data_IF_139031491884
#
_entry.id   IF_139031491884
#
_cell.length_a   1.000
_cell.length_b   1.000
_cell.length_c   1.000
_cell.angle_alpha   90.00
_cell.angle_beta   90.00
_cell.angle_gamma   90.00
#
_symmetry.space_group_name_H-M   'P 1'
#
loop_
_entity.id
_entity.type
_entity.pdbx_description
1 polymer ?
#
# COMPACT_ATOMS: atom_id res chain seq x y z
N UNK A 1 -37.66 -56.34 23.98
CA UNK A 1 -36.99 -55.36 24.88
C UNK A 1 -35.88 -54.39 24.49
N UNK A 2 -35.05 -55.65 24.50
CA UNK A 2 -33.73 -54.72 24.14
C UNK A 2 -33.47 -53.95 23.13
N UNK A 3 -33.91 -54.63 21.75
CA UNK A 3 -34.11 -53.38 20.75
C UNK A 3 -34.63 -51.82 20.78
N UNK A 4 -35.76 -51.89 22.06
CA UNK A 4 -35.85 -50.23 22.22
C UNK A 4 -35.28 -49.72 23.15
N UNK A 5 -34.27 -50.45 23.90
CA UNK A 5 -33.24 -49.68 25.00
C UNK A 5 -32.02 -48.93 23.97
N UNK A 6 -31.40 -49.97 22.77
CA UNK A 6 -30.49 -49.20 22.08
C UNK A 6 -31.00 -48.15 21.33
N UNK A 7 -32.12 -48.13 20.62
CA UNK A 7 -32.61 -46.73 20.54
C UNK A 7 -32.49 -45.57 20.83
N UNK A 8 -32.94 -45.70 21.91
CA UNK A 8 -33.09 -44.13 22.91
C UNK A 8 -31.05 -43.95 23.13
N UNK A 9 -30.13 -44.62 23.71
CA UNK A 9 -28.81 -44.58 23.93
C UNK A 9 -28.32 -43.66 22.46
N UNK A 10 -29.07 -44.15 21.69
CA UNK A 10 -28.34 -43.91 20.14
C UNK A 10 -28.51 -42.42 19.75
N UNK A 11 -30.39 -41.75 20.01
CA UNK A 11 -31.05 -40.47 19.46
C UNK A 11 -29.96 -39.86 20.65
N UNK A 12 -29.87 -40.20 22.19
CA UNK A 12 -29.33 -39.12 22.71
C UNK A 12 -28.04 -39.00 22.46
N UNK A 13 -26.79 -40.02 22.11
CA UNK A 13 -25.99 -39.58 21.76
C UNK A 13 -25.64 -38.82 20.54
N UNK A 14 -26.13 -38.82 19.54
CA UNK A 14 -26.30 -38.20 18.46
C UNK A 14 -26.99 -36.65 18.85
N UNK A 15 -27.59 -36.56 19.87
CA UNK A 15 -28.60 -35.27 20.05
C UNK A 15 -26.85 -34.40 20.54
N UNK A 16 -26.26 -35.37 21.54
CA UNK A 16 -25.12 -34.57 22.60
C UNK A 16 -23.86 -34.01 21.78
N UNK A 17 -23.59 -35.47 20.37
CA UNK A 17 -22.67 -34.96 19.57
C UNK A 17 -23.16 -34.06 18.78
N UNK A 18 -24.20 -33.45 17.87
CA UNK A 18 -24.39 -32.51 17.36
C UNK A 18 -24.82 -31.03 18.07
N UNK A 19 -24.72 -31.25 19.59
CA UNK A 19 -25.35 -30.12 20.68
C UNK A 19 -23.54 -29.72 20.73
N UNK A 20 -22.42 -30.71 20.88
CA UNK A 20 -21.17 -30.34 20.96
C UNK A 20 -20.56 -29.36 19.96
N UNK A 21 -20.68 -29.68 19.08
CA UNK A 21 -20.61 -29.33 17.50
C UNK A 21 -21.00 -27.76 16.78
N UNK A 22 -22.18 -27.88 17.77
CA UNK A 22 -22.96 -26.43 17.72
C UNK A 22 -22.38 -25.55 18.34
N UNK A 23 -21.82 -25.53 19.50
CA UNK A 23 -20.55 -24.95 20.52
C UNK A 23 -19.39 -24.84 20.54
N UNK A 24 -19.20 -25.69 19.30
CA UNK A 24 -17.20 -25.45 19.24
C UNK A 24 -17.86 -24.56 17.47
N UNK A 25 -18.49 -24.34 17.03
CA UNK A 25 -18.44 -22.78 16.40
C UNK A 25 -17.70 -21.69 16.51
N UNK A 26 -16.34 -21.52 16.11
CA UNK A 26 -15.56 -19.87 17.11
C UNK A 26 -17.09 -18.78 16.63
N UNK A 27 -17.13 -18.14 18.12
CA UNK A 27 -18.14 -16.94 17.48
C UNK A 27 -17.54 -15.88 16.59
N UNK A 28 -17.63 -15.72 15.49
CA UNK A 28 -16.65 -14.66 14.96
C UNK A 28 -17.09 -13.57 15.31
N UNK A 29 -16.15 -13.22 16.12
CA UNK A 29 -16.00 -11.50 16.41
C UNK A 29 -16.34 -10.39 15.47
N UNK A 30 -17.20 -9.89 15.59
CA UNK A 30 -17.62 -8.95 14.52
C UNK A 30 -16.62 -7.52 14.65
N UNK A 31 -16.10 -7.68 13.48
CA UNK A 31 -14.72 -6.52 13.53
C UNK A 31 -15.72 -5.39 13.67
N UNK A 32 -14.97 -4.75 14.51
CA UNK A 32 -15.16 -3.78 15.43
C UNK A 32 -14.37 -2.31 14.78
N UNK A 33 -14.48 -0.97 14.48
CA UNK A 33 -13.73 0.63 14.40
C UNK A 33 -13.02 0.47 15.63
N UNK A 34 -11.83 0.92 15.48
CA UNK A 34 -11.78 1.97 16.54
C UNK A 34 -10.81 3.22 16.11
N UNK A 35 -10.45 3.98 16.74
CA UNK A 35 -10.55 5.26 16.35
C UNK A 35 -9.09 5.88 17.04
N UNK A 36 -8.25 6.87 16.05
CA UNK A 36 -7.00 7.34 16.27
C UNK A 36 -7.63 9.12 16.39
N UNK A 37 -6.98 10.17 17.34
CA UNK A 37 -7.10 11.37 16.88
C UNK A 37 -5.73 11.82 18.09
N UNK A 38 -4.27 11.96 17.21
CA UNK A 38 -3.34 11.96 17.53
C UNK A 38 -3.12 13.56 17.92
N UNK A 39 -3.93 14.80 17.79
CA UNK A 39 -4.18 15.82 18.41
C UNK A 39 -4.77 16.05 19.74
N UNK A 40 -5.95 15.02 19.81
CA UNK A 40 -6.61 15.49 20.85
C UNK A 40 -7.12 14.17 21.52
N UNK A 41 -6.71 12.84 20.83
CA UNK A 41 -7.23 11.68 21.95
C UNK A 41 -6.63 11.62 23.17
N UNK A 42 -7.21 10.33 23.58
CA UNK A 42 -6.50 9.38 24.94
C UNK A 42 -6.07 8.35 24.64
N UNK A 43 -4.67 7.73 25.56
CA UNK A 43 -4.65 6.38 25.37
C UNK A 43 -4.98 5.58 26.63
N UNK A 44 -5.67 6.18 27.16
CA UNK A 44 -6.51 6.02 28.68
C UNK A 44 -7.85 5.90 27.87
N UNK A 45 -8.40 5.58 26.68
CA UNK A 45 -9.68 5.48 26.53
C UNK A 45 -10.25 4.33 25.36
N UNK A 46 -10.82 3.76 25.62
CA UNK A 46 -11.25 2.40 24.46
C UNK A 46 -11.57 2.36 23.29
N UNK A 47 -10.67 3.63 22.65
CA UNK A 47 -10.66 3.90 21.33
C UNK A 47 -12.28 3.95 20.45
N UNK A 48 -13.15 4.21 21.15
CA UNK A 48 -14.40 4.39 20.36
C UNK A 48 -14.19 5.72 19.73
N UNK A 49 -15.54 5.72 18.72
CA UNK A 49 -15.51 7.25 17.99
C UNK A 49 -15.76 8.15 19.25
N UNK A 50 -16.49 8.02 19.99
CA UNK A 50 -16.54 9.55 21.15
C UNK A 50 -15.62 9.43 21.97
N UNK A 51 -14.42 8.51 22.22
CA UNK A 51 -13.46 8.13 22.88
C UNK A 51 -12.17 7.67 22.18
N UNK A 52 -11.79 8.70 21.58
CA UNK A 52 -10.63 7.93 20.42
C UNK A 52 -8.99 8.20 21.05
N UNK A 53 -8.37 6.88 20.77
CA UNK A 53 -6.81 7.00 21.50
C UNK A 53 -5.93 7.84 20.92
N UNK A 54 -5.22 8.49 21.47
CA UNK A 54 -3.94 9.37 21.15
C UNK A 54 -3.12 8.68 20.05
N UNK A 55 -2.94 7.43 20.29
CA UNK A 55 -1.86 6.74 19.59
C UNK A 55 -2.39 5.55 18.89
N UNK A 56 -1.58 5.06 17.69
CA UNK A 56 -1.72 4.19 16.79
C UNK A 56 -1.43 2.69 17.49
N UNK A 57 -0.51 3.07 18.40
CA UNK A 57 -0.15 1.55 19.16
C UNK A 57 -1.13 1.20 19.93
N UNK A 58 -2.15 2.21 20.74
CA UNK A 58 -2.72 1.86 21.41
C UNK A 58 -3.79 1.16 20.94
N UNK A 59 -4.32 1.53 19.86
CA UNK A 59 -5.79 1.36 19.10
C UNK A 59 -4.99 -0.50 18.44
N UNK A 60 -3.96 -0.47 18.49
CA UNK A 60 -3.25 -1.66 17.55
C UNK A 60 -3.23 -2.50 18.65
N UNK A 61 -3.09 -2.17 20.33
CA UNK A 61 -3.75 -2.94 21.82
C UNK A 61 -5.01 -3.77 21.80
N UNK A 62 -5.85 -3.00 22.01
CA UNK A 62 -7.16 -3.00 21.97
C UNK A 62 -7.45 -3.24 20.69
N UNK A 63 -7.19 -3.25 19.57
CA UNK A 63 -8.18 -4.48 18.66
C UNK A 63 -7.48 -5.86 18.28
N UNK A 64 -8.47 -6.66 17.77
CA UNK A 64 -8.53 -8.22 17.31
C UNK A 64 -8.35 -8.16 15.48
N UNK A 65 -7.85 -9.45 15.99
CA UNK A 65 -7.70 -9.81 14.29
C UNK A 65 -9.24 -9.57 13.59
N UNK A 66 -9.19 -8.91 12.31
CA UNK A 66 -10.36 -8.31 11.43
C UNK A 66 -10.84 -6.88 11.75
N UNK A 67 -10.33 -6.44 12.97
CA UNK A 67 -10.85 -4.88 13.42
C UNK A 67 -10.29 -3.89 12.30
N UNK A 68 -10.77 -3.07 11.94
CA UNK A 68 -10.37 -1.47 11.22
C UNK A 68 -9.98 -0.71 12.72
N UNK A 69 -8.59 0.44 12.37
CA UNK A 69 -7.84 1.02 12.69
C UNK A 69 -8.59 2.66 11.72
N UNK A 70 -9.23 3.64 12.45
CA UNK A 70 -9.77 5.06 11.88
C UNK A 70 -8.61 5.76 11.96
N UNK A 71 -7.80 6.44 11.66
CA UNK A 71 -7.12 7.99 11.88
C UNK A 71 -7.39 8.88 11.71
N UNK A 72 -8.18 9.73 12.59
CA UNK A 72 -8.21 11.05 11.98
C UNK A 72 -7.19 11.94 10.85
N UNK A 73 -8.16 12.71 10.40
CA UNK A 73 -7.35 13.96 9.30
C UNK A 73 -6.34 14.81 11.15
N UNK A 74 -5.12 14.88 10.03
CA UNK A 74 -4.35 15.71 10.48
C UNK A 74 -2.43 14.29 11.01
N UNK A 75 -1.67 15.57 11.73
CA UNK A 75 0.09 14.61 11.54
C UNK A 75 -0.46 13.73 13.26
N UNK A 76 0.29 12.27 13.01
CA UNK A 76 0.26 11.77 14.02
C UNK A 76 1.86 11.42 13.64
N UNK A 77 2.67 12.16 14.73
CA UNK A 77 4.15 12.01 15.11
C UNK A 77 4.42 10.64 15.65
N UNK A 78 5.08 9.70 15.05
CA UNK A 78 5.68 8.83 15.73
C UNK A 78 6.98 8.45 16.26
N UNK A 79 7.45 8.42 17.19
CA UNK A 79 8.52 7.81 17.82
C UNK A 79 8.87 6.42 18.30
N UNK A 80 7.85 5.57 17.44
CA UNK A 80 8.59 4.12 17.29
C UNK A 80 7.65 3.34 16.22
N UNK A 81 8.51 2.55 15.56
CA UNK A 81 7.79 1.58 14.87
C UNK A 81 6.33 1.05 15.19
N UNK A 82 4.92 1.57 13.92
CA UNK A 82 3.76 0.91 14.11
C UNK A 82 4.22 -0.64 13.51
N UNK A 83 3.36 -1.45 14.51
CA UNK A 83 3.43 -3.36 14.36
C UNK A 83 2.31 -3.75 14.99
N UNK A 84 1.46 -4.09 13.97
CA UNK A 84 -0.14 -4.94 13.84
C UNK A 84 0.53 -6.25 14.62
N UNK A 85 1.46 -6.65 14.94
CA UNK A 85 2.19 -8.16 15.80
C UNK A 85 1.61 -8.91 14.87
N UNK A 86 0.63 -10.42 15.26
CA UNK A 86 0.29 -11.10 14.69
C UNK A 86 -1.11 -10.78 14.33
N UNK A 87 -1.60 -9.50 14.45
CA UNK A 87 -2.89 -9.15 14.45
C UNK A 87 -3.37 -8.60 12.79
N UNK A 88 -4.28 -9.32 12.02
CA UNK A 88 -4.85 -9.10 10.97
C UNK A 88 -5.41 -7.78 11.04
N UNK A 89 -5.18 -6.46 10.79
CA UNK A 89 -5.81 -5.12 11.22
C UNK A 89 -5.86 -4.60 9.56
N UNK A 90 -6.89 -3.69 9.14
CA UNK A 90 -6.98 -2.26 8.41
C UNK A 90 -6.83 -1.44 9.05
N UNK A 91 -5.58 -1.07 8.52
CA UNK A 91 -5.42 0.62 9.25
C UNK A 91 -5.52 0.97 8.34
N UNK A 92 -6.26 2.69 8.60
CA UNK A 92 -6.38 3.51 7.46
C UNK A 92 -6.14 4.94 7.75
N UNK A 93 -5.98 5.84 6.96
CA UNK A 93 -6.51 7.55 7.01
C UNK A 93 -7.80 8.09 6.70
N UNK A 94 -7.83 9.65 7.34
CA UNK A 94 -8.75 9.86 6.92
C UNK A 94 -8.92 10.00 5.19
N UNK A 95 -7.96 10.52 4.43
CA UNK A 95 -7.64 10.58 3.48
C UNK A 95 -6.08 11.03 2.98
N UNK A 96 -5.95 11.44 1.35
CA UNK A 96 -4.85 12.08 1.29
C UNK A 96 -4.53 13.64 0.69
N UNK A 97 -5.59 14.06 0.89
CA UNK A 97 -5.93 15.56 0.65
C UNK A 97 -6.76 16.83 1.38
N UNK A 98 -6.31 17.58 1.40
CA UNK A 98 -7.45 18.72 1.94
C UNK A 98 -7.77 19.13 3.14
N UNK A 99 -8.57 18.63 4.06
CA UNK A 99 -9.17 18.62 5.45
C UNK A 99 -9.08 17.57 5.83
N UNK A 100 -9.22 16.08 4.91
CA UNK A 100 -9.01 14.80 4.91
C UNK A 100 -7.89 14.22 5.25
N UNK A 101 -6.45 15.21 4.71
CA UNK A 101 -5.44 14.70 4.39
C UNK A 101 -4.90 14.36 6.13
N UNK A 102 -4.33 12.42 5.79
CA UNK A 102 -3.90 11.97 7.17
C UNK A 102 -2.48 12.01 7.26
N UNK A 103 -1.67 12.42 7.66
CA UNK A 103 0.43 12.58 8.03
C UNK A 103 0.36 10.83 9.06
N UNK A 104 1.12 10.17 8.88
CA UNK A 104 1.84 9.50 9.63
C UNK A 104 3.59 9.91 9.58
N UNK A 105 4.08 10.63 10.42
CA UNK A 105 5.75 10.82 10.32
C UNK A 105 6.10 10.38 11.42
N UNK A 106 7.22 9.98 11.17
CA UNK A 106 8.35 9.04 11.86
C UNK A 106 9.23 10.60 12.50
N UNK A 107 9.76 9.98 14.15
CA UNK A 107 10.36 10.97 14.45
C UNK A 107 11.73 10.59 15.38
N UNK A 108 13.13 10.86 15.27
CA UNK A 108 13.91 10.23 15.16
C UNK A 108 14.17 9.20 15.15
N UNK A 109 14.62 8.06 15.36
CA UNK A 109 15.62 6.57 15.12
C UNK A 109 14.68 5.65 14.76
N UNK A 110 13.62 5.65 13.70
CA UNK A 110 12.35 4.67 13.63
C UNK A 110 12.64 4.12 12.46
N UNK A 111 13.27 2.49 12.36
CA UNK A 111 13.89 1.61 11.32
C UNK A 111 13.02 1.93 10.53
N UNK A 112 11.14 1.76 10.53
CA UNK A 112 10.50 1.80 9.60
C UNK A 112 9.18 2.34 10.21
N UNK A 113 8.37 3.14 9.79
CA UNK A 113 7.25 3.53 10.50
C UNK A 113 6.24 2.75 10.62
N UNK A 114 6.22 1.61 9.56
CA UNK A 114 4.62 0.26 9.92
C UNK A 114 5.97 -0.66 9.44
N UNK A 115 5.94 -2.06 10.06
CA UNK A 115 6.62 -3.01 10.42
C UNK A 115 5.26 -4.02 10.46
N UNK A 116 5.48 -5.18 9.25
CA UNK A 116 4.77 -6.22 9.20
C UNK A 116 5.41 -8.03 9.04
N UNK A 117 5.35 -8.59 10.52
CA UNK A 117 6.49 -8.89 10.41
C UNK A 117 6.20 -10.51 11.12
N UNK A 118 5.19 -11.13 10.38
CA UNK A 118 4.66 -12.38 11.19
C UNK A 118 3.88 -12.83 9.97
N UNK A 119 4.35 -14.22 10.05
CA UNK A 119 3.57 -15.14 9.14
C UNK A 119 2.17 -15.21 8.99
N UNK A 120 1.51 -14.87 10.23
CA UNK A 120 0.30 -14.49 10.52
C UNK A 120 -0.43 -13.56 9.61
N UNK A 121 0.15 -12.26 9.29
CA UNK A 121 -0.31 -11.30 8.89
C UNK A 121 -0.81 -12.01 7.23
N UNK A 122 -1.63 -11.97 7.24
CA UNK A 122 -2.15 -12.54 5.99
C UNK A 122 -2.60 -11.14 4.70
N UNK A 123 -3.55 -11.41 3.64
CA UNK A 123 -3.99 -9.89 3.00
C UNK A 123 -4.85 -9.41 3.10
N UNK A 124 -5.47 -10.03 4.35
CA UNK A 124 -6.94 -9.47 4.95
C UNK A 124 -6.00 -8.68 6.01
N UNK A 125 -4.51 -8.07 6.40
CA UNK A 125 -4.28 -6.66 7.16
C UNK A 125 -4.00 -5.64 5.78
N UNK A 126 -4.49 -4.47 5.63
CA UNK A 126 -4.50 -3.57 5.05
C UNK A 126 -3.74 -2.26 5.53
N UNK A 127 -3.07 -1.67 4.54
CA UNK A 127 -2.48 -0.17 4.79
C UNK A 127 -2.60 0.53 3.95
N UNK A 128 -3.94 1.52 4.43
CA UNK A 128 -4.47 2.44 3.46
C UNK A 128 -5.08 4.17 3.52
N UNK A 129 -4.67 5.27 2.35
CA UNK A 129 -5.20 6.65 2.76
C UNK A 129 -4.63 7.42 3.59
N UNK A 130 -2.96 6.43 3.60
CA UNK A 130 -2.07 7.67 4.20
C UNK A 130 -1.42 7.99 3.65
N UNK A 131 -0.67 9.17 4.30
CA UNK A 131 0.56 9.94 3.92
C UNK A 131 1.66 9.46 5.16
N UNK A 132 2.80 8.69 4.75
CA UNK A 132 3.46 8.03 5.36
C UNK A 132 4.77 8.22 5.13
N UNK A 133 5.11 9.19 6.10
CA UNK A 133 6.55 9.68 6.32
C UNK A 133 7.60 9.00 7.03
N UNK A 134 8.66 8.44 6.13
CA UNK A 134 10.25 7.74 6.85
C UNK A 134 10.63 9.61 7.27
N UNK A 135 11.39 9.28 8.38
CA UNK A 135 12.82 10.49 9.19
C UNK A 135 14.14 9.73 8.95
N UNK A 136 14.44 8.34 8.93
CA UNK A 136 15.71 7.52 9.25
C UNK A 136 15.29 6.01 8.72
N UNK A 137 14.80 5.37 7.32
CA UNK A 137 14.52 4.61 7.69
C UNK A 137 13.34 3.97 6.64
N UNK A 138 12.61 2.78 6.50
CA UNK A 138 11.82 2.40 5.62
C UNK A 138 10.46 2.91 5.86
N UNK A 139 9.91 3.26 5.13
CA UNK A 139 8.83 3.90 5.02
C UNK A 139 7.42 2.57 5.60
N UNK A 140 7.06 1.47 4.79
CA UNK A 140 7.29 0.63 4.98
C UNK A 140 7.73 -0.61 5.35
N UNK A 141 7.75 -1.46 5.98
CA UNK A 141 9.09 -3.11 5.75
C UNK A 141 7.65 -4.27 6.27
N UNK A 142 7.99 -5.33 5.59
CA UNK A 142 7.33 -6.26 5.15
C UNK A 142 8.65 -7.55 5.07
N UNK A 143 8.22 -8.32 6.27
CA UNK A 143 9.30 -9.49 6.58
C UNK A 143 8.41 -10.44 7.12
N UNK A 144 9.60 -11.72 7.20
CA UNK A 144 8.91 -12.77 7.99
C UNK A 144 7.40 -13.67 7.40
N UNK A 145 7.03 -13.82 6.11
CA UNK A 145 6.57 -14.16 5.27
C UNK A 145 5.30 -13.53 5.26
N UNK A 146 5.02 -12.09 5.99
CA UNK A 146 3.87 -11.07 6.17
C UNK A 146 3.18 -11.05 4.17
N UNK A 147 2.18 -11.37 4.14
CA UNK A 147 1.40 -10.74 3.22
C UNK A 147 0.41 -9.35 3.17
N UNK A 148 0.53 -8.37 3.59
CA UNK A 148 -0.24 -7.47 3.72
C UNK A 148 -0.46 -6.87 2.62
N UNK A 149 -1.89 -6.12 1.78
CA UNK A 149 -1.96 -5.41 1.38
C UNK A 149 -1.68 -3.60 1.27
N UNK A 150 -0.52 -3.19 1.05
CA UNK A 150 -0.14 -1.92 0.79
C UNK A 150 -0.60 -0.93 -0.21
N UNK A 151 -2.15 -0.22 0.27
CA UNK A 151 -2.83 0.22 -1.29
C UNK A 151 -2.77 1.78 -0.85
N UNK A 152 -3.46 2.75 -2.13
CA UNK A 152 -3.60 4.28 -2.22
C UNK A 152 -2.68 5.09 -0.81
N UNK A 153 -1.78 5.02 -0.71
CA UNK A 153 -0.76 5.24 0.18
C UNK A 153 -0.07 6.47 -0.61
N UNK A 154 0.25 7.82 0.13
CA UNK A 154 1.36 8.54 -0.32
C UNK A 154 2.91 7.83 0.74
N UNK A 155 3.46 7.31 0.29
CA UNK A 155 5.24 6.96 1.26
C UNK A 155 6.08 8.03 0.54
N UNK A 156 6.29 8.28 1.60
CA UNK A 156 7.79 9.46 1.30
C UNK A 156 8.94 8.80 2.19
N UNK A 157 9.81 8.48 1.33
CA UNK A 157 11.20 7.71 1.46
C UNK A 157 11.94 9.02 2.32
N UNK A 158 13.07 8.30 3.22
CA UNK A 158 14.06 9.11 3.42
C UNK A 158 15.56 9.62 2.15
N UNK A 159 15.37 11.01 1.91
CA UNK A 159 16.34 11.35 0.82
C UNK A 159 18.00 11.01 1.74
N UNK A 160 18.11 10.91 2.55
CA UNK A 160 19.48 11.19 2.91
C UNK A 160 20.37 9.83 3.32
N UNK A 161 19.58 8.82 3.47
CA UNK A 161 20.25 7.34 3.36
C UNK A 161 20.60 6.45 2.17
N UNK A 162 21.72 6.35 1.87
CA UNK A 162 21.90 5.40 0.65
C UNK A 162 21.07 3.38 1.14
N UNK A 163 20.37 3.86 2.00
CA UNK A 163 20.51 2.35 2.55
C UNK A 163 19.08 1.86 2.63
N UNK A 164 17.73 2.97 2.57
CA UNK A 164 16.56 2.61 2.95
C UNK A 164 15.47 2.89 1.90
N UNK A 165 15.16 1.42 1.30
CA UNK A 165 13.56 2.09 0.53
C UNK A 165 12.29 2.40 1.22
N UNK A 166 11.81 3.22 0.22
CA UNK A 166 10.49 3.61 0.76
C UNK A 166 9.49 2.41 1.17
N UNK A 167 9.30 1.05 0.51
CA UNK A 167 9.06 0.34 0.48
C UNK A 167 9.76 -1.01 0.67
N UNK A 168 10.36 -1.81 1.27
CA UNK A 168 11.33 -2.79 1.79
C UNK A 168 10.33 -4.43 1.85
N UNK A 169 10.37 -5.24 1.22
CA UNK A 169 9.83 -6.81 1.43
C UNK A 169 10.83 -7.47 1.37
N UNK A 170 11.17 -8.76 2.05
CA UNK A 170 11.69 -9.95 2.44
C UNK A 170 11.14 -10.76 2.79
N UNK A 171 11.40 -11.90 1.82
CA UNK A 171 10.84 -13.48 2.25
C UNK A 171 9.28 -13.15 2.03
N UNK A 172 8.56 -12.42 1.74
CA UNK A 172 7.35 -12.07 1.65
C UNK A 172 6.43 -12.10 0.49
N UNK A 173 4.90 -12.15 0.43
CA UNK A 173 4.34 -12.36 -0.69
C UNK A 173 3.19 -11.28 -0.77
N UNK A 174 3.70 -9.82 -0.22
CA UNK A 174 2.36 -8.90 0.10
C UNK A 174 2.20 -8.41 -1.40
N UNK A 175 0.86 -7.70 -1.64
CA UNK A 175 0.22 -6.88 -2.27
C UNK A 175 0.35 -5.51 -2.35
N UNK A 176 1.45 -5.08 -3.00
CA UNK A 176 1.35 -3.27 -3.30
C UNK A 176 0.78 -2.79 -4.24
N UNK A 177 -0.16 -1.89 -3.88
CA UNK A 177 -1.00 -1.08 -5.16
C UNK A 177 -1.54 0.17 -5.10
N UNK A 178 -1.84 0.70 -6.13
CA UNK A 178 -2.05 2.29 -6.04
C UNK A 178 -1.32 3.55 -5.42
N UNK A 179 -0.04 3.41 -4.85
CA UNK A 179 0.59 4.00 -4.21
C UNK A 179 1.16 4.71 -5.10
N UNK A 180 1.61 6.24 -4.53
CA UNK A 180 2.56 7.02 -5.57
C UNK A 180 3.62 7.06 -3.76
N UNK A 181 4.80 6.77 -4.52
CA UNK A 181 6.05 7.15 -3.78
C UNK A 181 6.97 7.73 -4.35
N UNK A 182 7.32 8.67 -3.21
CA UNK A 182 8.11 9.82 -3.66
C UNK A 182 9.56 9.81 -2.71
N UNK A 183 10.78 10.21 -3.38
CA UNK A 183 11.95 10.27 -2.77
C UNK A 183 12.35 8.83 -1.63
N UNK A 184 13.18 8.30 -1.20
CA UNK A 184 14.09 7.68 -0.90
C UNK A 184 15.37 6.89 -1.70
N UNK A 185 16.23 5.89 -1.19
CA UNK A 185 17.08 5.19 -1.73
C UNK A 185 16.15 4.44 -2.98
N UNK A 186 15.70 3.28 -2.53
CA UNK A 186 14.83 2.89 -3.86
C UNK A 186 13.48 3.06 -3.74
N UNK A 187 12.32 2.58 -3.95
CA UNK A 187 11.11 2.91 -4.03
C UNK A 187 10.19 1.76 -3.22
N UNK A 188 10.28 0.36 -4.20
CA UNK A 188 10.00 -0.81 -4.41
C UNK A 188 10.88 -1.38 -3.59
N UNK A 189 11.34 -1.85 -3.14
CA UNK A 189 12.33 -3.27 -3.26
C UNK A 189 11.80 -4.33 -2.72
N UNK A 190 11.29 -5.52 -3.37
CA UNK A 190 11.77 -7.06 -2.92
C UNK A 190 12.81 -7.59 -3.07
N UNK A 191 12.94 -8.41 -2.04
CA UNK A 191 14.40 -9.23 -2.20
C UNK A 191 13.95 -10.18 -3.41
N UNK A 192 15.00 -11.11 -3.53
CA UNK A 192 14.70 -12.34 -4.62
C UNK A 192 14.26 -13.43 -4.09
N UNK A 193 14.25 -13.33 -2.71
CA UNK A 193 13.20 -14.67 -2.45
C UNK A 193 11.75 -14.12 -1.92
N UNK A 194 11.10 -13.06 -2.57
CA UNK A 194 10.01 -12.60 -1.73
C UNK A 194 9.27 -12.33 -3.91
N UNK A 195 7.98 -12.81 -3.19
CA UNK A 195 7.19 -12.92 -4.41
C UNK A 195 5.85 -11.91 -4.19
N UNK A 196 6.17 -10.85 -3.89
CA UNK A 196 5.47 -9.70 -4.14
C UNK A 196 4.60 -9.34 -5.58
N UNK A 197 2.90 -9.19 -5.18
CA UNK A 197 2.43 -8.33 -6.47
C UNK A 197 2.82 -6.75 -6.20
N UNK A 198 3.38 -6.19 -7.56
CA UNK A 198 3.05 -4.76 -7.20
C UNK A 198 3.15 -4.20 -8.51
N UNK A 199 1.89 -3.46 -8.46
CA UNK A 199 1.00 -2.90 -8.85
C UNK A 199 0.27 -1.43 -9.35
N UNK A 200 0.39 -0.88 -10.43
CA UNK A 200 -0.42 0.03 -10.45
C UNK A 200 0.33 1.31 -9.69
N UNK A 201 1.33 1.24 -9.07
CA UNK A 201 2.46 1.85 -8.39
C UNK A 201 2.51 2.82 -9.03
N UNK A 202 2.95 4.53 -9.07
CA UNK A 202 4.06 5.80 -9.09
C UNK A 202 5.43 5.63 -8.10
N UNK A 203 6.87 6.01 -8.66
CA UNK A 203 7.62 5.80 -7.88
C UNK A 203 8.59 6.90 -8.46
N UNK A 204 8.26 7.95 -8.18
CA UNK A 204 9.32 9.46 -8.20
C UNK A 204 10.26 9.69 -7.41
N UNK A 205 11.39 10.00 -8.17
CA UNK A 205 12.53 10.87 -7.62
C UNK A 205 13.23 10.10 -6.58
N UNK A 206 12.95 8.76 -6.76
CA UNK A 206 14.49 7.97 -5.80
C UNK A 206 16.01 8.12 -6.26
N UNK A 207 16.95 7.72 -5.45
CA UNK A 207 18.35 8.02 -5.71
C UNK A 207 18.67 6.72 -6.51
N UNK A 208 18.40 5.02 -5.94
CA UNK A 208 18.36 3.76 -6.63
C UNK A 208 17.48 3.67 -7.52
N UNK A 209 16.98 2.34 -7.09
CA UNK A 209 15.83 1.86 -8.37
C UNK A 209 14.32 2.38 -8.05
N UNK A 210 13.54 3.11 -8.41
CA UNK A 210 11.91 2.90 -8.33
C UNK A 210 11.55 1.40 -8.45
N UNK A 211 11.82 0.73 -8.89
CA UNK A 211 10.94 -0.82 -8.67
C UNK A 211 12.45 -2.00 -8.87
N UNK A 212 12.43 -2.77 -7.67
CA UNK A 212 13.63 -3.52 -7.87
C UNK A 212 13.07 -5.09 -7.35
N UNK A 213 12.83 -6.32 -8.15
CA UNK A 213 12.18 -7.10 -8.56
C UNK A 213 10.74 -7.57 -8.00
N UNK A 214 10.14 -8.40 -7.85
CA UNK A 214 8.60 -8.88 -7.70
C UNK A 214 8.17 -8.93 -8.68
N UNK A 215 7.21 -9.46 -9.27
CA UNK A 215 5.92 -9.32 -10.03
C UNK A 215 5.04 -8.29 -9.98
N UNK A 216 5.57 -7.40 -11.06
CA UNK A 216 5.51 -5.93 -11.39
C UNK A 216 4.21 -5.73 -12.90
N UNK A 217 2.98 -4.94 -12.77
CA UNK A 217 2.00 -4.79 -13.72
C UNK A 217 1.66 -3.17 -13.12
N UNK A 218 1.73 -2.54 -14.49
CA UNK A 218 0.95 -1.29 -14.62
C UNK A 218 2.04 -0.07 -13.87
N UNK A 219 3.32 -0.26 -13.68
CA UNK A 219 3.53 0.33 -12.70
C UNK A 219 4.75 1.58 -13.61
N UNK A 220 4.94 2.98 -12.86
CA UNK A 220 5.70 4.40 -13.31
C UNK A 220 6.52 4.33 -12.17
N UNK A 221 7.53 4.33 -13.38
CA UNK A 221 9.02 5.45 -12.71
C UNK A 221 9.33 6.58 -13.44
N UNK A 222 9.46 7.27 -12.35
CA UNK A 222 9.84 9.24 -13.05
C UNK A 222 10.77 9.72 -12.46
N UNK A 223 11.72 9.83 -13.23
CA UNK A 223 12.78 11.24 -12.36
C UNK A 223 13.94 10.33 -11.53
N UNK A 224 14.10 8.78 -11.99
CA UNK A 224 15.05 8.44 -10.67
C UNK A 224 16.35 8.04 -10.91
N UNK A 225 17.19 9.29 -10.30
CA UNK A 225 18.65 8.54 -10.13
C UNK A 225 19.52 7.58 -10.74
N UNK A 226 18.77 6.32 -10.14
CA UNK A 226 19.36 5.06 -11.01
C UNK A 226 18.41 4.63 -11.78
N UNK A 227 17.77 3.36 -11.58
CA UNK A 227 17.03 2.32 -12.34
C UNK A 227 15.58 2.64 -12.34
N UNK A 228 15.03 2.50 -13.24
CA UNK A 228 13.41 2.80 -13.39
C UNK A 228 12.79 1.53 -12.85
N UNK A 229 12.95 0.30 -13.84
CA UNK A 229 13.06 -0.89 -13.45
C UNK A 229 13.82 -1.81 -13.28
N UNK A 230 14.56 -2.82 -12.04
CA UNK A 230 15.43 -3.22 -12.26
C UNK A 230 15.29 -4.67 -11.41
N UNK A 231 16.21 -5.76 -11.96
CA UNK A 231 16.13 -7.11 -12.19
C UNK A 231 14.99 -7.63 -12.36
N UNK A 232 14.23 -7.48 -13.54
CA UNK A 232 13.24 -8.38 -14.02
C UNK A 232 13.01 -10.21 -14.03
N UNK A 233 12.56 -10.41 -13.20
CA UNK A 233 12.18 -12.13 -13.55
C UNK A 233 11.48 -12.70 -14.39
N UNK A 234 11.63 -13.87 -14.70
CA UNK A 234 10.87 -14.66 -16.04
C UNK A 234 9.50 -14.60 -15.39
N UNK A 235 8.83 -14.33 -14.34
CA UNK A 235 7.65 -13.91 -13.49
C UNK A 235 7.08 -12.88 -13.83
N UNK A 236 7.72 -11.67 -14.12
CA UNK A 236 7.89 -10.67 -14.49
C UNK A 236 6.63 -10.82 -16.26
N UNK A 237 5.57 -11.35 -15.89
CA UNK A 237 4.89 -11.30 -17.24
C UNK A 237 3.64 -9.98 -17.23
N UNK A 238 4.55 -9.05 -16.33
CA UNK A 238 4.11 -7.62 -15.75
C UNK A 238 4.10 -6.61 -17.40
N UNK A 239 3.13 -6.75 -18.22
CA UNK A 239 2.77 -6.02 -19.06
C UNK A 239 2.43 -4.51 -18.79
N UNK A 240 3.07 -3.20 -19.68
CA UNK A 240 2.70 -1.96 -19.29
C UNK A 240 3.17 -1.05 -18.27
N UNK A 241 4.43 -1.70 -17.90
CA UNK A 241 5.58 -1.14 -16.84
C UNK A 241 6.26 0.30 -17.47
N UNK A 242 6.33 1.16 -17.42
CA UNK A 242 6.63 2.22 -18.12
C UNK A 242 7.16 3.26 -16.72
N UNK A 243 9.05 3.42 -17.41
CA UNK A 243 9.86 4.32 -16.99
C UNK A 243 10.26 5.39 -17.91
N UNK A 244 10.61 6.79 -17.38
CA UNK A 244 10.95 8.01 -17.75
C UNK A 244 11.73 8.62 -17.35
N UNK A 245 12.44 9.14 -17.75
CA UNK A 245 13.55 10.47 -17.05
C UNK A 245 14.70 9.56 -16.01
N UNK A 246 14.56 8.39 -15.96
CA UNK A 246 15.84 7.35 -15.00
C UNK A 246 17.10 7.35 -16.02
N UNK A 247 18.01 7.39 -15.21
CA UNK A 247 19.45 6.91 -15.59
C UNK A 247 19.82 5.85 -16.15
N UNK A 248 18.93 4.96 -16.15
CA UNK A 248 18.23 3.76 -16.73
C UNK A 248 17.20 3.21 -16.62
N UNK A 249 16.35 3.28 -17.39
CA UNK A 249 14.84 3.07 -17.41
C UNK A 249 14.52 1.34 -17.41
N UNK A 250 15.78 0.17 -17.83
CA UNK A 250 15.88 -0.92 -17.47
C UNK A 250 16.67 -1.86 -17.91
N UNK A 251 17.26 -2.41 -16.60
CA UNK A 251 18.24 -3.05 -16.53
C UNK A 251 18.18 -4.78 -15.89
N UNK A 252 18.35 -5.96 -16.86
CA UNK A 252 18.38 -6.63 -16.64
C UNK A 252 16.98 -7.59 -16.69
N UNK A 253 16.61 -6.99 -17.73
CA UNK A 253 15.30 -7.55 -18.14
C UNK A 253 14.58 -7.79 -19.75
N UNK A 254 16.22 -7.88 -20.14
CA UNK A 254 16.35 -8.18 -21.89
C UNK A 254 15.76 -9.88 -22.31
N UNK A 255 15.79 -10.84 -21.41
CA UNK A 255 15.34 -12.45 -21.76
C UNK A 255 14.21 -12.48 -21.63
N UNK A 256 13.13 -11.87 -20.83
CA UNK A 256 11.86 -12.38 -20.69
C UNK A 256 11.15 -11.17 -21.24
N UNK A 257 10.98 -10.36 -21.72
CA UNK A 257 10.74 -9.12 -22.19
C UNK A 257 10.69 -8.28 -23.87
N UNK A 258 9.87 -8.77 -24.84
CA UNK A 258 9.89 -8.42 -25.99
C UNK A 258 9.06 -7.67 -25.82
N UNK A 259 7.93 -7.53 -25.12
CA UNK A 259 6.99 -6.21 -24.89
C UNK A 259 6.85 -5.39 -23.81
N UNK A 260 8.24 -5.35 -22.98
CA UNK A 260 8.47 -4.32 -21.82
C UNK A 260 8.65 -2.80 -22.68
N UNK A 261 8.40 -2.34 -23.85
CA UNK A 261 8.32 -1.33 -24.94
C UNK A 261 7.11 -1.29 -25.58
N UNK A 262 6.24 -1.87 -24.88
CA UNK A 262 4.92 -1.80 -25.33
C UNK A 262 4.48 -0.26 -23.69
N UNK A 263 5.07 0.29 -23.89
CA UNK A 263 4.17 1.48 -23.45
C UNK A 263 3.10 1.43 -23.86
N UNK A 264 2.12 0.99 -22.12
CA UNK A 264 0.92 1.36 -22.26
C UNK A 264 0.12 2.30 -23.74
N UNK A 265 -0.59 1.40 -24.22
CA UNK A 265 -0.85 2.00 -25.69
C UNK A 265 -1.82 2.93 -25.47
N UNK A 266 -2.94 3.33 -24.48
CA UNK A 266 -2.92 4.74 -24.10
C UNK A 266 -2.28 5.49 -23.27
N UNK A 267 -0.95 5.04 -22.86
CA UNK A 267 -0.39 6.29 -22.25
C UNK A 267 0.70 7.25 -22.94
N UNK A 268 -0.52 8.19 -23.90
CA UNK A 268 0.88 9.13 -25.10
C UNK A 268 1.70 9.74 -24.41
N UNK A 269 2.83 9.07 -24.96
CA UNK A 269 4.13 9.41 -24.35
C UNK A 269 4.56 11.51 -25.40
N UNK A 270 3.58 11.36 -26.54
CA UNK A 270 3.15 13.09 -26.91
C UNK A 270 2.76 13.94 -26.41
N UNK A 271 2.15 13.65 -25.10
CA UNK A 271 1.81 14.56 -24.48
C UNK A 271 2.47 15.21 -23.34
N UNK A 272 3.87 15.57 -23.91
CA UNK A 272 4.61 16.58 -23.38
C UNK A 272 3.97 17.58 -23.66
N UNK A 273 3.26 18.16 -23.10
CA UNK A 273 2.06 19.61 -22.94
C UNK A 273 2.85 20.06 -21.88
N UNK A 274 3.23 21.78 -22.39
CA UNK A 274 3.44 22.71 -20.74
C UNK A 274 2.33 23.11 -20.54
N UNK A 275 1.92 21.91 -19.28
CA UNK A 275 0.58 22.41 -18.58
C UNK A 275 0.70 24.05 -18.15
N UNK A 276 0.22 24.73 -19.54
CA UNK A 276 -0.06 25.93 -18.82
C UNK A 276 -0.84 26.20 -17.38
N UNK A 277 -0.30 26.75 -16.26
CA UNK A 277 -0.93 25.59 -15.05
C UNK A 277 -2.48 25.98 -14.87
N UNK A 278 -2.88 25.11 -14.59
CA UNK A 278 -4.26 24.52 -14.22
C UNK A 278 -4.59 25.35 -13.38
N UNK A 279 -6.03 26.99 -13.63
CA UNK A 279 -6.36 27.52 -13.54
C UNK A 279 -7.71 27.23 -13.22
N UNK A 280 -8.02 25.67 -13.22
CA UNK A 280 -9.09 25.09 -12.99
C UNK A 280 -9.39 23.61 -12.22
N UNK A 281 -10.18 23.68 -11.44
CA UNK A 281 -10.32 22.39 -10.23
C UNK A 281 -10.96 21.24 -10.95
N UNK A 282 -11.02 21.52 -12.60
CA UNK A 282 -12.02 20.11 -12.98
C UNK A 282 -10.86 20.31 -14.30
N UNK A 283 -10.96 18.79 -14.59
CA UNK A 283 -10.43 18.31 -16.02
C UNK A 283 -11.63 16.96 -16.71
N UNK A 284 -12.14 17.66 -17.57
CA UNK A 284 -13.14 16.41 -18.19
C UNK A 284 -12.68 16.02 -19.20
N UNK A 285 -12.34 14.59 -19.32
CA UNK A 285 -12.39 14.40 -20.65
C UNK A 285 -13.24 13.52 -21.32
N UNK A 286 -13.71 14.08 -22.17
CA UNK A 286 -14.31 13.25 -23.14
C UNK A 286 -14.07 12.32 -23.91
N UNK A 287 -14.07 10.73 -23.95
CA UNK A 287 -14.00 9.58 -25.06
C UNK A 287 -13.06 8.92 -25.36
N UNK A 288 -13.15 7.62 -24.42
CA UNK A 288 -13.02 6.04 -25.20
C UNK A 288 -13.68 5.17 -24.39
N UNK A 289 -13.97 3.81 -24.69
CA UNK A 289 -14.22 3.12 -23.90
C UNK A 289 -13.80 1.94 -23.05
N UNK A 290 -13.03 2.60 -22.17
CA UNK A 290 -11.89 2.33 -20.94
C UNK A 290 -12.22 0.69 -20.39
N UNK A 291 -11.25 0.14 -20.23
CA UNK A 291 -11.84 -1.38 -19.53
C UNK A 291 -11.45 -1.05 -18.16
N UNK A 292 -11.94 -2.11 -16.82
CA UNK A 292 -11.51 -1.74 -15.69
C UNK A 292 -10.30 -1.99 -15.16
N UNK A 293 -9.34 -1.44 -14.62
CA UNK A 293 -7.80 -1.08 -14.38
C UNK A 293 -6.59 -0.06 -14.99
N UNK A 294 -7.45 0.61 -16.07
CA UNK A 294 -5.73 0.88 -16.92
C UNK A 294 -6.29 3.03 -15.96
N UNK A 295 -5.29 3.33 -16.12
CA UNK A 295 -4.37 4.89 -15.53
C UNK A 295 -4.06 5.82 -16.53
N UNK A 296 -5.20 6.67 -16.59
CA UNK A 296 -4.64 8.29 -16.76
C UNK A 296 -4.27 8.99 -16.13
N UNK A 297 -3.46 9.74 -16.44
CA UNK A 297 -1.79 10.43 -15.50
C UNK A 297 -1.63 11.17 -16.98
N UNK A 298 -1.32 12.37 -16.20
CA UNK A 298 -0.28 13.47 -17.02
C UNK A 298 1.41 13.69 -16.42
N UNK A 299 2.13 14.21 -17.20
CA UNK A 299 3.51 14.34 -16.74
C UNK A 299 3.47 16.40 -16.47
N UNK A 300 3.25 17.06 -15.67
CA UNK A 300 3.37 18.41 -15.73
C UNK A 300 4.54 19.17 -15.41
N UNK A 301 5.02 19.99 -16.60
CA UNK A 301 6.45 20.71 -16.33
C UNK A 301 5.77 22.00 -15.93
N UNK A 302 5.88 22.22 -14.64
CA UNK A 302 5.59 24.11 -14.38
C UNK A 302 6.25 24.82 -15.17
N UNK A 303 7.38 24.79 -15.33
CA UNK A 303 8.53 25.90 -16.07
C UNK A 303 9.02 24.69 -16.98
N UNK A 304 8.53 26.08 -18.20
CA UNK A 304 9.46 25.68 -19.00
C UNK A 304 11.03 26.26 -19.95
N UNK A 305 11.48 26.47 -18.85
CA UNK A 305 13.17 26.35 -18.69
C UNK A 305 13.52 25.31 -18.47
N UNK A 306 12.50 23.98 -17.33
CA UNK A 306 12.88 22.75 -17.21
C UNK A 306 12.48 21.79 -17.87
N UNK A 307 11.66 21.98 -19.42
CA UNK A 307 11.31 21.35 -20.07
C UNK A 307 11.70 19.90 -19.97
N UNK A 308 12.73 19.24 -19.44
CA UNK A 308 13.27 18.08 -19.57
C UNK A 308 13.25 17.64 -18.13
N UNK A 309 12.66 18.02 -17.14
CA UNK A 309 11.93 17.55 -15.73
C UNK A 309 10.66 18.47 -15.38
N UNK A 310 9.71 16.94 -15.65
CA UNK A 310 8.59 17.19 -14.72
C UNK A 310 8.58 17.36 -13.85
N UNK A 311 7.88 18.74 -13.18
CA UNK A 311 7.63 19.15 -11.82
C UNK A 311 6.56 18.20 -10.77
N UNK A 312 5.35 17.92 -11.33
CA UNK A 312 3.73 17.17 -11.29
C UNK A 312 4.20 16.04 -11.84
N UNK A 313 3.45 14.52 -11.14
CA UNK A 313 2.89 13.46 -12.01
C UNK A 313 1.13 14.19 -11.26
N UNK A 314 0.10 14.37 -12.15
CA UNK A 314 -1.53 14.28 -12.40
C UNK A 314 -1.82 13.19 -12.64
N UNK A 315 -2.48 12.34 -11.77
CA UNK A 315 -3.23 11.58 -12.18
C UNK A 315 -4.41 11.96 -11.79
N UNK A 316 -5.64 11.24 -12.90
CA UNK A 316 -6.31 11.49 -12.90
C UNK A 316 -7.92 10.63 -12.68
N UNK A 317 -7.45 9.59 -12.38
CA UNK A 317 -8.42 8.50 -11.79
C UNK A 317 -8.84 7.57 -12.79
N UNK A 318 -9.43 6.45 -12.14
CA UNK A 318 -10.25 5.25 -13.14
C UNK A 318 -12.00 4.97 -12.04
N UNK A 319 -12.06 5.20 -11.76
CA UNK A 319 -12.72 4.87 -10.67
C UNK A 319 -14.22 5.49 -10.27
N UNK A 320 -14.51 6.83 -10.88
CA UNK A 320 -15.77 7.14 -11.63
C UNK A 320 -15.51 8.31 -12.27
N UNK A 321 -16.53 8.34 -13.29
CA UNK A 321 -16.51 9.63 -14.34
C UNK A 321 -16.18 10.98 -13.84
N UNK A 322 -16.00 11.69 -12.76
CA UNK A 322 -15.80 12.85 -12.87
C UNK A 322 -14.11 12.91 -11.31
N UNK A 323 -13.72 14.02 -12.52
CA UNK A 323 -12.92 14.58 -11.28
C UNK A 323 -13.01 16.19 -10.81
#
# INVERSE_FOLDING_TARGET
MIRMLQNRYFLSLLFSIILFFIFLTPLQAWAVSYYVDCATGSDTNDCSIGSQCLTIGQAITTASSGDTINIAAGTCTVTSTINPGTKELTIQGAGLMGSNLTRVVASGTVSAVFTYNSASITNSSVLKNLVVQANAGYGVYIGSSANPVIQSNYILGDDDSSAYSSIYISYSAPTIENNIIVSGYDGVLADSSSSAVIRNNTVINTIGSAFYFGDRYNNIAYLNFGYGMYYCTSNDTGHYNTSFGNDTNYNNCTTYNTSADEVDPHFNVSAAGISTGLTTTTLTMTGAGWITNEWAGYFVTPNANRASQAGYFLIVSNTTDTL
#
